data_IF_486109801259
#
_entry.id   IF_486109801259
#
_cell.length_a   1.000
_cell.length_b   1.000
_cell.length_c   1.000
_cell.angle_alpha   90.00
_cell.angle_beta   90.00
_cell.angle_gamma   90.00
#
_symmetry.space_group_name_H-M   'P 1'
#
loop_
_entity.id
_entity.type
_entity.pdbx_description
1 polymer ?
#
# COMPACT_ATOMS: atom_id res chain seq x y z
N UNK A 1 23.31 12.46 11.45
CA UNK A 1 22.10 12.67 11.25
C UNK A 1 21.78 14.51 11.98
N UNK A 2 21.92 14.70 13.28
CA UNK A 2 21.45 15.72 13.92
C UNK A 2 21.78 17.59 12.92
N UNK A 3 23.24 17.34 12.43
CA UNK A 3 23.83 18.51 12.05
C UNK A 3 23.34 18.75 10.92
N UNK A 4 22.52 17.57 9.69
CA UNK A 4 22.70 17.64 8.46
C UNK A 4 21.46 17.09 7.54
N UNK A 5 20.98 16.69 8.35
CA UNK A 5 19.56 15.39 7.93
C UNK A 5 18.58 16.47 8.54
N UNK A 6 17.53 17.25 7.19
CA UNK A 6 16.04 17.87 7.38
C UNK A 6 14.69 16.69 7.31
N UNK A 7 14.93 15.49 6.93
CA UNK A 7 13.91 14.65 7.43
C UNK A 7 15.00 13.33 8.12
N UNK A 8 13.83 12.49 9.07
CA UNK A 8 13.90 11.17 9.30
C UNK A 8 13.03 10.58 8.85
N UNK A 9 13.17 9.13 8.56
CA UNK A 9 12.46 8.08 8.15
C UNK A 9 13.14 6.97 9.19
N UNK A 10 12.18 6.09 9.62
CA UNK A 10 12.32 5.19 10.59
C UNK A 10 11.97 4.02 9.48
N UNK A 11 12.74 3.05 9.94
CA UNK A 11 12.94 1.49 9.03
C UNK A 11 12.00 0.58 10.04
N UNK A 12 11.05 0.38 9.62
CA UNK A 12 10.05 -0.57 10.42
C UNK A 12 10.12 -2.17 9.38
N UNK A 13 9.85 -3.28 10.18
CA UNK A 13 9.47 -4.52 10.20
C UNK A 13 8.44 -4.86 10.76
N UNK A 14 7.87 -5.46 9.24
CA UNK A 14 6.40 -6.32 10.07
C UNK A 14 6.67 -7.47 10.90
N UNK A 15 5.81 -8.32 11.66
CA UNK A 15 6.03 -8.98 12.51
C UNK A 15 4.89 -10.01 12.06
N UNK A 16 5.58 -11.35 10.80
CA UNK A 16 4.99 -11.81 9.95
C UNK A 16 4.64 -13.34 10.55
N UNK A 17 5.66 -13.88 11.66
CA UNK A 17 5.08 -15.45 12.28
C UNK A 17 3.81 -14.84 13.08
N UNK A 18 3.66 -13.59 13.67
CA UNK A 18 2.29 -13.78 14.54
C UNK A 18 0.71 -13.83 14.17
N UNK A 19 0.92 -13.49 12.41
CA UNK A 19 -0.39 -14.07 11.06
C UNK A 19 0.18 -15.54 10.84
N UNK A 20 -1.52 -16.45 10.99
CA UNK A 20 -1.20 -17.12 10.44
C UNK A 20 -1.00 -17.51 8.85
N UNK A 21 0.27 -16.95 7.86
CA UNK A 21 0.25 -17.02 6.53
C UNK A 21 1.80 -17.66 6.22
N UNK A 22 1.56 -18.51 4.77
CA UNK A 22 2.52 -18.83 4.20
C UNK A 22 4.10 -18.37 4.40
N UNK A 23 3.91 -16.97 4.22
CA UNK A 23 5.11 -16.14 3.85
C UNK A 23 6.20 -15.96 5.47
N UNK A 24 7.20 -16.10 5.16
CA UNK A 24 8.09 -16.13 6.34
C UNK A 24 8.76 -14.78 6.86
N UNK A 25 8.55 -14.34 5.47
CA UNK A 25 9.96 -12.59 5.11
C UNK A 25 9.21 -11.73 5.82
N UNK A 26 9.32 -10.88 6.19
CA UNK A 26 9.05 -9.26 6.99
C UNK A 26 9.20 -8.24 5.96
N UNK A 27 8.11 -7.73 5.82
CA UNK A 27 8.25 -6.89 4.98
C UNK A 27 9.13 -5.40 6.09
N UNK A 28 10.16 -5.38 5.31
CA UNK A 28 10.59 -3.68 6.06
C UNK A 28 9.95 -2.61 4.67
N UNK A 29 9.72 -1.19 5.91
CA UNK A 29 9.23 -0.23 5.28
C UNK A 29 9.58 0.90 6.04
N UNK A 30 10.13 2.16 5.31
CA UNK A 30 10.27 3.44 5.70
C UNK A 30 9.60 4.18 6.29
N UNK A 31 8.98 4.72 7.68
CA UNK A 31 7.99 5.38 7.48
C UNK A 31 8.65 6.61 8.18
N UNK A 32 7.92 8.00 7.45
CA UNK A 32 8.48 8.94 7.84
C UNK A 32 7.76 9.66 9.56
N UNK A 33 9.02 10.56 9.94
CA UNK A 33 8.19 11.24 11.40
C UNK A 33 8.16 12.67 10.89
N UNK A 34 6.95 13.33 11.00
CA UNK A 34 6.92 14.23 11.10
C UNK A 34 6.79 15.11 12.39
N UNK A 35 6.33 16.83 12.75
CA UNK A 35 6.62 17.16 13.96
C UNK A 35 7.38 17.24 14.87
N UNK A 36 7.70 18.54 15.71
CA UNK A 36 9.18 18.60 16.15
C UNK A 36 10.59 19.06 15.94
N UNK A 37 11.52 19.04 16.17
CA UNK A 37 12.38 19.23 16.28
C UNK A 37 13.47 17.85 15.81
N UNK A 38 14.44 18.22 14.90
CA UNK A 38 15.73 16.85 14.55
C UNK A 38 16.11 16.34 15.85
N UNK A 39 16.34 17.16 16.98
CA UNK A 39 16.85 16.50 17.96
C UNK A 39 15.55 15.64 18.98
N UNK A 40 14.61 16.14 18.90
CA UNK A 40 13.40 15.78 19.41
C UNK A 40 12.69 14.24 18.45
N UNK A 41 12.87 14.19 17.06
CA UNK A 41 12.69 13.15 16.42
C UNK A 41 13.64 11.98 16.95
N UNK A 42 15.42 12.33 16.95
CA UNK A 42 16.28 11.47 17.22
C UNK A 42 15.90 10.54 18.58
N UNK A 43 15.58 11.71 19.39
CA UNK A 43 15.17 10.92 20.92
C UNK A 43 13.92 9.65 21.01
N UNK A 44 13.23 10.39 20.29
CA UNK A 44 11.74 9.77 20.34
C UNK A 44 11.96 8.08 19.55
N UNK A 45 12.86 7.98 18.20
CA UNK A 45 13.48 6.98 17.86
C UNK A 45 14.30 5.63 18.59
N UNK A 46 14.84 6.85 19.54
CA UNK A 46 15.42 6.44 20.30
C UNK A 46 14.82 5.39 21.31
N UNK A 47 14.14 5.61 21.85
CA UNK A 47 13.18 5.10 23.16
C UNK A 47 11.83 3.88 21.71
N UNK A 48 11.68 3.87 20.94
CA UNK A 48 10.83 3.14 20.23
C UNK A 48 12.20 2.39 19.69
N UNK A 49 13.55 2.16 19.08
CA UNK A 49 13.85 1.29 18.76
C UNK A 49 13.88 -0.19 19.64
N UNK A 50 13.61 -1.27 18.79
CA UNK A 50 13.68 -2.73 19.73
C UNK A 50 11.79 -2.87 20.26
N UNK A 51 11.52 -2.23 20.15
CA UNK A 51 10.11 -1.85 20.93
C UNK A 51 8.78 -2.62 19.93
N UNK A 52 8.17 -3.03 20.16
CA UNK A 52 7.10 -3.24 19.11
C UNK A 52 5.93 -2.31 18.93
N UNK A 53 5.28 -1.12 18.13
CA UNK A 53 4.97 0.10 18.03
C UNK A 53 3.25 -0.63 17.34
N UNK A 54 2.17 -0.43 18.49
CA UNK A 54 0.78 -1.01 18.18
C UNK A 54 -0.02 0.31 17.63
N UNK A 55 -0.98 -0.43 16.88
CA UNK A 55 -1.73 0.56 15.72
C UNK A 55 -2.36 1.44 16.02
N UNK A 56 -3.38 1.35 17.27
CA UNK A 56 -3.67 2.09 18.17
C UNK A 56 -3.38 3.69 18.82
N UNK A 57 -1.53 3.57 18.41
CA UNK A 57 -0.80 4.73 18.92
C UNK A 57 -0.45 5.36 18.03
N UNK A 58 -0.72 4.99 16.51
CA UNK A 58 -1.14 5.60 15.40
C UNK A 58 -1.94 6.48 14.81
N UNK A 59 -3.59 5.53 15.16
CA UNK A 59 -4.54 5.80 14.49
C UNK A 59 -5.58 5.88 15.55
N UNK A 60 -6.53 6.75 15.37
CA UNK A 60 -7.37 7.48 15.89
C UNK A 60 -8.71 6.50 15.78
N UNK A 61 -9.94 5.99 16.31
CA UNK A 61 -10.88 5.74 16.06
C UNK A 61 -11.74 7.16 15.37
N UNK A 62 -12.17 6.99 14.54
CA UNK A 62 -12.97 7.38 13.35
C UNK A 62 -12.05 8.41 12.73
N UNK A 63 -10.59 8.31 12.28
CA UNK A 63 -10.11 9.20 11.67
C UNK A 63 -9.89 9.04 10.01
N UNK A 64 -9.97 9.44 9.17
CA UNK A 64 -9.79 9.62 7.82
C UNK A 64 -8.20 9.18 7.35
N UNK A 65 -8.22 7.53 6.98
CA UNK A 65 -7.03 7.25 6.78
C UNK A 65 -7.20 6.87 4.70
N UNK A 66 -6.05 6.65 4.55
CA UNK A 66 -5.63 6.53 2.86
C UNK A 66 -4.92 5.12 2.74
N UNK A 67 -5.73 4.52 2.49
CA UNK A 67 -5.39 2.88 1.90
C UNK A 67 -4.56 2.98 0.50
N UNK A 68 -3.27 2.10 1.03
CA UNK A 68 -2.60 2.02 -0.26
C UNK A 68 -2.46 0.56 -0.13
N UNK A 69 -2.10 -0.44 -1.75
CA UNK A 69 -2.20 -1.42 -1.97
C UNK A 69 -2.01 -2.38 -3.27
N UNK A 70 -1.71 -3.23 -3.36
CA UNK A 70 -1.89 -3.63 -4.75
C UNK A 70 -3.26 -4.48 -5.36
N UNK A 71 -3.65 -4.39 -6.20
CA UNK A 71 -4.96 -4.51 -6.81
C UNK A 71 -4.92 -6.09 -6.99
N UNK A 72 -6.18 -6.71 -7.34
CA UNK A 72 -6.01 -8.15 -7.53
C UNK A 72 -5.57 -8.67 -9.31
N UNK A 73 -4.86 -9.02 -9.34
CA UNK A 73 -4.61 -9.13 -11.04
C UNK A 73 -5.11 -9.97 -11.63
N UNK A 74 -6.11 -9.80 -12.57
CA UNK A 74 -7.24 -10.71 -13.42
C UNK A 74 -6.56 -11.38 -14.75
N UNK A 75 -5.03 -11.34 -14.74
CA UNK A 75 -4.60 -12.24 -16.17
C UNK A 75 -5.03 -11.16 -17.39
N UNK A 76 -4.74 -11.91 -18.53
CA UNK A 76 -4.89 -11.00 -19.90
C UNK A 76 -6.75 -11.28 -19.76
N UNK A 77 -6.88 -9.82 -20.19
CA UNK A 77 -8.48 -9.52 -20.97
C UNK A 77 -8.48 -9.27 -22.23
N UNK A 78 -10.13 -9.65 -22.37
CA UNK A 78 -10.67 -8.91 -23.67
C UNK A 78 -10.96 -7.52 -23.14
N UNK A 79 -10.94 -6.38 -24.34
CA UNK A 79 -11.24 -5.21 -24.33
C UNK A 79 -12.62 -5.03 -23.91
N UNK A 80 -13.57 -5.99 -23.79
CA UNK A 80 -15.01 -5.71 -23.16
C UNK A 80 -14.86 -5.94 -21.79
N UNK A 81 -14.28 -7.10 -20.65
CA UNK A 81 -13.90 -6.96 -19.97
C UNK A 81 -12.83 -6.20 -19.03
N UNK A 82 -12.26 -5.37 -19.55
CA UNK A 82 -11.02 -4.77 -19.25
C UNK A 82 -11.58 -2.90 -19.24
N UNK A 83 -12.52 -2.85 -20.63
CA UNK A 83 -12.73 -1.28 -21.00
C UNK A 83 -14.43 -1.19 -20.29
N UNK A 84 -15.38 -2.00 -20.34
CA UNK A 84 -16.88 -2.67 -20.07
C UNK A 84 -17.04 -1.79 -21.58
N UNK A 85 -16.88 -2.42 -22.38
CA UNK A 85 -16.97 -1.39 -23.88
C UNK A 85 -18.17 -2.42 -24.25
N UNK A 86 -19.03 -1.80 -25.06
CA UNK A 86 -20.27 -2.42 -25.54
C UNK A 86 -19.49 -3.65 -26.88
N UNK A 87 -20.58 -4.78 -26.20
CA UNK A 87 -20.25 -5.88 -27.50
C UNK A 87 -21.28 -5.57 -28.37
N UNK A 88 -20.67 -6.19 -29.54
CA UNK A 88 -21.81 -6.10 -31.07
C UNK A 88 -22.69 -7.24 -31.15
N UNK A 89 -23.38 -6.89 -31.26
CA UNK A 89 -24.52 -7.65 -31.48
C UNK A 89 -24.46 -8.84 -32.16
N UNK A 90 -24.33 -9.84 -31.60
CA UNK A 90 -23.78 -11.63 -32.27
C UNK A 90 -24.53 -11.26 -33.70
N UNK A 91 -23.99 -11.92 -35.02
CA UNK A 91 -24.09 -12.34 -36.20
C UNK A 91 -23.51 -13.71 -36.18
N UNK A 92 -23.80 -14.90 -36.82
CA UNK A 92 -23.58 -15.91 -37.22
C UNK A 92 -21.80 -16.10 -37.19
N UNK A 93 -21.39 -15.22 -37.39
CA UNK A 93 -19.69 -15.50 -37.47
C UNK A 93 -19.01 -14.88 -35.98
N UNK A 94 -18.50 -15.96 -35.20
CA UNK A 94 -18.22 -15.76 -33.40
C UNK A 94 -16.81 -15.29 -33.51
N UNK A 95 -17.18 -13.96 -33.65
CA UNK A 95 -15.81 -12.97 -33.38
C UNK A 95 -15.84 -11.90 -32.43
N UNK A 96 -15.80 -11.79 -31.41
CA UNK A 96 -15.48 -10.78 -30.21
C UNK A 96 -15.19 -8.88 -30.57
N UNK A 97 -15.72 -9.02 -31.57
CA UNK A 97 -15.39 -7.33 -31.70
C UNK A 97 -16.49 -6.49 -30.91
N UNK A 98 -15.52 -5.91 -31.03
CA UNK A 98 -16.22 -4.09 -30.28
C UNK A 98 -17.22 -3.00 -31.35
N UNK A 99 -17.95 -2.69 -31.08
CA UNK A 99 -19.43 -2.14 -32.13
C UNK A 99 -18.31 -0.80 -32.08
N UNK A 100 -18.09 -0.43 -33.12
CA UNK A 100 -17.28 1.11 -33.78
C UNK A 100 -18.56 2.03 -33.88
N UNK A 101 -18.58 2.96 -33.34
CA UNK A 101 -19.28 4.34 -33.43
C UNK A 101 -18.87 4.29 -34.86
N UNK A 102 -20.06 4.34 -35.70
CA UNK A 102 -20.05 4.78 -36.97
C UNK A 102 -20.24 6.74 -37.18
#
# INVERSE_FOLDING_TARGET
MLRYCKVIRVIAHSQVRVIKQSQKKAHVVEIQLNGGSIEDKMKWVRELLEKPVAVSKIFAQDEMIDCIGGTKVKGFKDVTSHWNTKKKKMKVKFTHKIATRS
#
